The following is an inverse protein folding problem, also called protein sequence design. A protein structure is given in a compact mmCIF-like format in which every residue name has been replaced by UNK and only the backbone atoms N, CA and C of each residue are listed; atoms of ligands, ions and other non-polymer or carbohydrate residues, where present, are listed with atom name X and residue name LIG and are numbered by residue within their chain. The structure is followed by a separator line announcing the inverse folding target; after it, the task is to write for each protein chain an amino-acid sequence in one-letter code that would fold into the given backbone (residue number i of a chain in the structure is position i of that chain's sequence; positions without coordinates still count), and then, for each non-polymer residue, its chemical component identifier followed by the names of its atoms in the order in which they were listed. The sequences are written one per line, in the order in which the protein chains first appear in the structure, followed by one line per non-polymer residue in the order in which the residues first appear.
data_IF_750829495378
#
_entry.id   IF_750829495378
#
_cell.length_a   1.000
_cell.length_b   1.000
_cell.length_c   1.000
_cell.angle_alpha   90.00
_cell.angle_beta   90.00
_cell.angle_gamma   90.00
#
_symmetry.space_group_name_H-M   'P 1'
#
loop_
_entity.id
_entity.type
_entity.pdbx_description
1 polymer ?
#
# COMPACT_ATOMS: atom_id res chain seq x y z
N UNK A 1 -31.99 13.82 -53.50
CA UNK A 1 -31.05 15.16 -52.65
C UNK A 1 -30.90 14.68 -51.23
N UNK A 2 -29.56 14.20 -51.41
CA UNK A 2 -29.18 13.12 -50.27
C UNK A 2 -28.46 14.11 -49.16
N UNK A 3 -28.81 13.41 -48.05
CA UNK A 3 -28.79 14.10 -46.65
C UNK A 3 -27.24 14.19 -46.41
N UNK A 4 -27.01 15.52 -45.93
CA UNK A 4 -25.20 15.46 -45.00
C UNK A 4 -25.86 15.87 -43.71
N UNK A 5 -25.58 14.63 -42.95
CA UNK A 5 -26.13 14.78 -41.40
C UNK A 5 -23.96 14.38 -41.22
N UNK A 6 -23.62 15.30 -40.64
CA UNK A 6 -21.81 15.10 -39.72
C UNK A 6 -22.08 13.65 -39.06
N UNK A 7 -21.50 12.59 -39.19
CA UNK A 7 -21.05 11.82 -38.37
C UNK A 7 -20.48 12.52 -37.32
N UNK A 8 -20.56 13.07 -36.32
CA UNK A 8 -19.61 13.26 -35.16
C UNK A 8 -19.15 11.73 -34.54
N UNK A 9 -17.94 11.35 -35.07
CA UNK A 9 -16.91 10.25 -34.61
C UNK A 9 -17.04 10.73 -33.06
N UNK A 10 -17.37 10.47 -31.98
CA UNK A 10 -17.11 11.05 -30.77
C UNK A 10 -15.81 9.53 -29.77
N UNK A 11 -14.30 10.25 -30.34
CA UNK A 11 -13.35 9.86 -30.10
C UNK A 11 -12.99 9.58 -28.70
N UNK A 12 -14.08 9.60 -27.90
CA UNK A 12 -13.60 9.37 -26.16
C UNK A 12 -13.32 8.18 -25.51
N UNK A 13 -13.56 6.84 -26.62
CA UNK A 13 -13.34 5.46 -26.06
C UNK A 13 -12.16 5.15 -26.79
N UNK A 14 -11.00 5.61 -26.40
CA UNK A 14 -9.71 5.20 -26.26
C UNK A 14 -9.13 5.71 -24.89
N UNK A 15 -9.65 5.01 -23.56
CA UNK A 15 -9.66 4.86 -22.67
C UNK A 15 -8.35 3.61 -22.51
N UNK A 16 -6.97 3.44 -22.66
CA UNK A 16 -6.42 2.60 -22.28
C UNK A 16 -7.11 1.53 -21.21
N UNK A 17 -7.83 0.56 -21.46
CA UNK A 17 -7.90 -0.82 -20.53
C UNK A 17 -6.75 -0.54 -19.70
N UNK A 18 -6.12 -0.05 -18.72
CA UNK A 18 -4.65 -0.44 -17.34
C UNK A 18 -5.13 -1.68 -17.18
N UNK A 19 -4.75 -2.69 -18.09
CA UNK A 19 -4.44 -4.17 -17.84
C UNK A 19 -4.26 -4.42 -15.98
N UNK A 20 -4.91 -4.74 -15.23
CA UNK A 20 -4.60 -4.66 -13.80
C UNK A 20 -3.86 -6.49 -14.17
N UNK A 21 -2.32 -6.06 -13.26
CA UNK A 21 -1.18 -6.71 -12.98
C UNK A 21 -2.12 -7.81 -12.12
N UNK A 22 -2.29 -8.94 -12.70
CA UNK A 22 -3.10 -10.21 -12.22
C UNK A 22 -2.06 -10.23 -10.57
N UNK A 23 -1.24 -9.85 -10.90
CA UNK A 23 -0.15 -10.26 -10.00
C UNK A 23 -0.43 -9.57 -8.28
N UNK A 24 -1.30 -8.62 -8.41
CA UNK A 24 -2.10 -7.38 -7.49
C UNK A 24 -3.14 -8.01 -7.28
N UNK A 25 -3.84 -9.15 -7.49
CA UNK A 25 -5.22 -9.29 -7.28
C UNK A 25 -5.77 -10.29 -6.23
N UNK A 26 -6.04 -9.89 -5.62
CA UNK A 26 -6.19 -10.35 -3.91
C UNK A 26 -7.81 -11.26 -4.28
N UNK A 27 -7.62 -12.73 -4.15
CA UNK A 27 -8.77 -13.64 -4.53
C UNK A 27 -9.61 -13.33 -2.83
N UNK A 28 -9.41 -13.25 -1.71
CA UNK A 28 -9.93 -12.63 -0.15
C UNK A 28 -11.06 -12.23 -0.93
N UNK A 29 -11.95 -12.56 0.13
CA UNK A 29 -13.69 -12.43 0.45
C UNK A 29 -13.73 -11.16 1.74
N UNK A 30 -14.05 -10.35 1.56
CA UNK A 30 -13.76 -9.68 2.52
C UNK A 30 -15.46 -9.24 3.08
N UNK A 31 -15.01 -10.00 4.62
CA UNK A 31 -16.23 -9.37 5.71
C UNK A 31 -16.33 -8.22 6.16
N UNK A 32 -17.09 -6.85 5.24
CA UNK A 32 -17.58 -6.04 5.48
C UNK A 32 -17.87 -5.38 7.06
N UNK A 33 -18.66 -6.19 7.32
CA UNK A 33 -19.40 -6.19 8.74
C UNK A 33 -18.09 -6.17 9.96
N UNK A 34 -17.27 -7.28 9.81
CA UNK A 34 -16.23 -7.94 10.67
C UNK A 34 -15.28 -6.09 10.52
N UNK A 35 -14.97 -6.03 9.56
CA UNK A 35 -13.90 -4.20 9.18
C UNK A 35 -15.11 -3.28 10.14
N UNK A 36 -16.01 -2.98 9.96
CA UNK A 36 -16.75 -2.53 10.68
C UNK A 36 -16.24 -2.75 12.44
N UNK A 37 -17.04 -3.65 12.85
CA UNK A 37 -16.65 -4.10 14.11
C UNK A 37 -15.47 -3.82 14.68
N UNK A 38 -14.41 -3.91 13.80
CA UNK A 38 -13.37 -4.17 14.25
C UNK A 38 -12.48 -2.88 14.45
N UNK A 39 -12.97 -1.77 13.37
CA UNK A 39 -12.55 -0.37 13.64
C UNK A 39 -13.05 0.97 14.66
N UNK A 40 -14.32 0.36 15.25
CA UNK A 40 -15.17 1.23 15.90
C UNK A 40 -14.35 1.60 17.16
N UNK A 41 -13.55 0.41 17.77
CA UNK A 41 -12.70 1.27 18.72
C UNK A 41 -12.06 1.98 18.23
N UNK A 42 -11.38 2.69 17.53
CA UNK A 42 -11.10 3.61 16.70
C UNK A 42 -11.25 4.53 16.91
N UNK A 43 -12.71 4.77 16.01
CA UNK A 43 -13.45 6.26 15.78
C UNK A 43 -14.21 6.57 17.35
N UNK A 44 -14.31 5.53 18.19
CA UNK A 44 -14.58 5.77 19.39
C UNK A 44 -13.87 7.38 19.88
N UNK A 45 -12.53 7.32 19.52
CA UNK A 45 -11.64 8.56 19.60
C UNK A 45 -11.92 9.46 19.65
N UNK A 46 -12.50 10.17 18.47
CA UNK A 46 -13.15 11.05 18.32
C UNK A 46 -12.67 11.83 16.95
N UNK A 47 -13.54 12.60 16.29
CA UNK A 47 -13.02 13.45 14.53
C UNK A 47 -13.55 12.91 14.19
N UNK A 48 -13.82 13.05 12.50
CA UNK A 48 -13.87 12.40 11.28
C UNK A 48 -12.65 11.34 11.06
N UNK A 49 -12.61 10.34 11.03
CA UNK A 49 -11.60 9.14 10.90
C UNK A 49 -10.97 9.06 9.22
N UNK A 50 -9.73 9.76 8.85
CA UNK A 50 -9.69 9.04 7.44
C UNK A 50 -8.82 8.44 6.98
N UNK A 51 -9.17 7.75 5.79
CA UNK A 51 -8.63 5.99 5.64
C UNK A 51 -8.21 6.38 4.14
N UNK A 52 -6.76 5.60 4.01
CA UNK A 52 -6.13 5.47 2.92
C UNK A 52 -6.51 3.98 2.41
N UNK A 53 -6.93 3.87 1.01
CA UNK A 53 -7.20 2.17 0.57
C UNK A 53 -5.77 2.28 -0.24
N UNK A 54 -5.50 1.48 -0.47
CA UNK A 54 -4.24 0.37 -1.42
C UNK A 54 -4.60 -1.07 -1.49
N UNK A 55 -4.71 -1.08 -2.89
CA UNK A 55 -5.18 -2.21 -3.93
C UNK A 55 -6.24 -2.80 -3.63
N UNK A 56 -7.32 -1.86 -3.11
CA UNK A 56 -9.04 -2.47 -3.53
C UNK A 56 -9.26 -2.30 -4.65
N UNK A 57 -10.59 -2.96 -5.33
CA UNK A 57 -11.17 -2.50 -6.21
C UNK A 57 -11.91 -1.49 -6.79
N UNK A 58 -12.55 -0.58 -7.43
CA UNK A 58 -13.49 -0.18 -7.34
C UNK A 58 -14.67 0.04 -6.27
N UNK A 59 -15.24 -1.43 -7.05
CA UNK A 59 -16.42 -1.61 -5.84
C UNK A 59 -16.27 -2.19 -4.25
N UNK A 60 -14.97 -2.47 -4.22
CA UNK A 60 -14.58 -2.59 -2.64
C UNK A 60 -14.63 -1.22 -2.05
N UNK A 61 -14.01 -0.42 -2.87
CA UNK A 61 -13.52 1.56 -2.69
C UNK A 61 -15.29 1.91 -2.06
N UNK A 62 -16.06 1.60 -3.11
CA UNK A 62 -17.72 1.77 -2.74
C UNK A 62 -18.24 1.20 -1.08
N UNK A 63 -17.65 -0.28 -1.23
CA UNK A 63 -18.39 -0.69 -0.17
C UNK A 63 -17.76 -0.23 1.37
N UNK A 64 -16.08 0.66 1.51
CA UNK A 64 -16.03 0.70 2.40
C UNK A 64 -16.21 2.39 3.10
N UNK A 65 -16.95 3.21 1.58
CA UNK A 65 -17.55 4.41 1.80
C UNK A 65 -19.12 3.98 2.61
N UNK A 66 -19.28 2.75 2.23
CA UNK A 66 -21.01 2.44 2.92
C UNK A 66 -21.09 1.70 4.03
N UNK A 67 -19.62 1.37 4.18
CA UNK A 67 -19.69 0.52 5.79
C UNK A 67 -18.79 1.32 6.67
N UNK A 68 -17.95 2.53 6.45
CA UNK A 68 -18.12 3.38 6.96
C UNK A 68 -17.55 4.94 6.69
N UNK A 69 -19.38 5.18 6.86
CA UNK A 69 -20.36 6.76 6.38
C UNK A 69 -19.64 7.88 7.22
N UNK A 70 -19.24 7.79 7.90
CA UNK A 70 -18.65 9.01 8.78
C UNK A 70 -16.97 9.15 8.56
N UNK A 71 -16.30 8.30 7.52
CA UNK A 71 -14.97 7.92 7.60
C UNK A 71 -15.21 8.41 6.02
N UNK A 72 -13.88 9.87 5.97
CA UNK A 72 -12.98 10.17 5.10
C UNK A 72 -12.36 9.25 4.03
N UNK A 73 -12.89 8.35 3.08
CA UNK A 73 -12.29 7.28 2.71
C UNK A 73 -11.52 7.56 0.93
N UNK A 74 -10.58 7.63 1.30
CA UNK A 74 -9.67 7.93 -0.56
C UNK A 74 -8.74 6.80 -0.82
N UNK A 75 -9.21 6.18 -2.25
CA UNK A 75 -7.89 5.43 -2.71
C UNK A 75 -6.72 6.36 -2.61
N UNK A 76 -5.66 5.17 -3.22
CA UNK A 76 -4.13 5.84 -2.72
C UNK A 76 -3.69 5.19 -4.10
N UNK A 77 -3.37 5.67 -4.89
CA UNK A 77 -3.05 5.43 -6.15
C UNK A 77 -1.13 4.48 -6.35
N UNK A 78 -1.26 3.62 -6.68
CA UNK A 78 0.10 2.55 -6.47
C UNK A 78 0.33 1.85 -7.92
N UNK A 79 1.33 2.52 -8.90
CA UNK A 79 1.88 1.77 -9.99
C UNK A 79 2.37 0.20 -9.80
N UNK A 80 2.13 -0.41 -10.74
CA UNK A 80 2.74 -1.97 -10.40
C UNK A 80 4.19 -2.24 -10.71
N UNK A 81 4.89 -2.95 -9.97
CA UNK A 81 6.19 -3.17 -10.09
C UNK A 81 6.05 -4.02 -11.31
N UNK A 82 7.86 -3.58 -12.15
CA UNK A 82 8.15 -4.10 -13.17
C UNK A 82 8.08 -5.54 -13.30
N UNK A 83 7.76 -6.43 -14.38
CA UNK A 83 8.00 -8.05 -14.28
C UNK A 83 9.25 -8.62 -13.94
N UNK A 84 10.21 -7.72 -14.66
CA UNK A 84 11.44 -8.22 -14.36
C UNK A 84 12.22 -8.05 -13.07
N UNK A 85 11.68 -7.61 -12.37
CA UNK A 85 11.74 -7.66 -10.88
C UNK A 85 11.25 -8.95 -10.23
N UNK A 86 12.44 -9.40 -9.51
CA UNK A 86 12.24 -10.79 -9.70
C UNK A 86 12.82 -10.58 -7.43
N UNK A 87 12.27 -11.56 -6.98
CA UNK A 87 12.54 -11.64 -5.10
C UNK A 87 13.82 -11.81 -5.01
N UNK A 88 14.60 -12.77 -6.01
CA UNK A 88 16.23 -12.98 -5.84
C UNK A 88 17.04 -11.65 -6.41
N UNK A 89 16.60 -10.51 -7.10
CA UNK A 89 17.21 -9.42 -7.25
C UNK A 89 16.55 -8.29 -6.25
N UNK A 90 15.87 -7.98 -5.26
CA UNK A 90 16.03 -7.96 -4.50
C UNK A 90 16.54 -7.99 -2.91
N UNK A 91 16.29 -9.56 -2.83
CA UNK A 91 17.18 -10.29 -1.88
C UNK A 91 18.05 -11.50 -2.42
N UNK A 92 19.24 -11.05 -2.79
CA UNK A 92 19.78 -11.82 -3.55
C UNK A 92 20.69 -13.17 -1.99
N UNK A 93 21.16 -13.88 -2.30
CA UNK A 93 21.74 -15.23 -1.53
C UNK A 93 22.60 -14.50 -1.00
N UNK A 94 23.56 -13.49 -1.47
CA UNK A 94 24.94 -13.48 -0.84
C UNK A 94 24.84 -11.41 -1.59
N UNK A 95 25.76 -10.75 -0.36
CA UNK A 95 25.64 -9.62 -1.32
C UNK A 95 27.38 -9.39 -0.88
N UNK A 96 27.89 -8.59 -2.23
CA UNK A 96 29.00 -8.28 -2.03
C UNK A 96 28.94 -6.97 -1.62
N UNK A 97 29.41 -7.36 -0.12
CA UNK A 97 29.27 -5.98 0.71
C UNK A 97 30.69 -4.73 0.65
N UNK A 98 31.49 -5.72 -0.05
CA UNK A 98 32.66 -4.63 -0.30
C UNK A 98 33.24 -3.97 -1.91
N UNK A 99 32.04 -4.64 -2.43
CA UNK A 99 31.83 -4.32 -4.04
C UNK A 99 32.99 -4.90 -4.81
N UNK A 100 33.51 -5.63 -3.78
CA UNK A 100 35.20 -6.05 -4.79
C UNK A 100 34.75 -7.03 -6.26
N UNK A 101 33.49 -7.81 -6.35
CA UNK A 101 33.29 -8.29 -7.81
C UNK A 101 32.13 -7.61 -8.78
N UNK A 102 31.59 -6.86 -7.94
CA UNK A 102 29.84 -6.54 -8.68
C UNK A 102 29.47 -4.88 -7.68
N UNK A 103 29.24 -4.25 -8.33
CA UNK A 103 28.20 -3.15 -8.02
C UNK A 103 26.36 -4.05 -8.04
N UNK A 104 25.88 -3.95 -6.77
CA UNK A 104 24.52 -4.47 -6.96
C UNK A 104 23.84 -3.34 -7.44
N UNK A 105 22.97 -3.96 -8.55
CA UNK A 105 21.88 -2.76 -8.72
C UNK A 105 21.05 -2.67 -7.78
N UNK A 106 20.37 -1.07 -7.37
CA UNK A 106 19.18 -1.13 -6.56
C UNK A 106 18.16 -1.08 -7.33
N UNK A 107 17.27 -2.12 -7.52
CA UNK A 107 16.02 -1.93 -8.18
C UNK A 107 15.09 -1.09 -7.15
N UNK A 108 14.90 -0.34 -8.18
CA UNK A 108 13.32 0.89 -7.52
C UNK A 108 12.07 0.47 -7.69
N UNK A 109 11.35 -0.08 -6.44
CA UNK A 109 9.76 -0.14 -6.37
C UNK A 109 8.98 1.18 -6.72
N UNK A 110 7.77 1.32 -7.51
CA UNK A 110 7.09 2.52 -8.02
C UNK A 110 6.85 2.96 -6.84
N UNK A 111 6.67 4.44 -6.24
CA UNK A 111 6.16 5.19 -5.04
C UNK A 111 4.91 5.04 -4.80
N UNK A 112 3.84 5.21 -3.80
CA UNK A 112 2.34 5.66 -3.64
C UNK A 112 2.21 6.98 -3.79
N UNK A 113 1.37 7.30 -4.96
CA UNK A 113 1.04 8.28 -5.04
C UNK A 113 -0.23 8.89 -3.85
N UNK A 114 0.56 10.19 -3.02
CA UNK A 114 -0.38 10.71 -2.41
C UNK A 114 -0.44 11.74 -1.99
N UNK A 115 -1.43 12.67 -2.27
CA UNK A 115 -1.77 14.24 -2.68
C UNK A 115 -0.90 14.70 -1.73
N UNK A 116 -0.35 16.09 -1.61
CA UNK A 116 0.44 16.73 -0.83
C UNK A 116 -0.60 17.26 0.00
N UNK A 117 -0.46 17.23 1.98
CA UNK A 117 -0.86 17.67 2.86
C UNK A 117 -1.96 16.51 2.77
N UNK A 118 -2.11 15.12 2.47
CA UNK A 118 -3.26 14.09 2.52
C UNK A 118 -2.24 13.67 3.95
N UNK A 119 -3.37 13.48 5.13
CA UNK A 119 -3.18 12.20 6.00
C UNK A 119 -3.81 11.45 6.59
N UNK A 120 -3.36 10.16 6.59
CA UNK A 120 -4.13 9.30 6.96
C UNK A 120 -4.55 9.15 8.48
N UNK A 121 -5.87 8.30 9.23
CA UNK A 121 -5.14 8.02 10.51
C UNK A 121 -5.35 6.35 10.24
N UNK A 122 -5.81 5.93 9.15
CA UNK A 122 -5.64 4.32 8.60
C UNK A 122 -4.79 4.40 7.54
N UNK A 123 -4.01 3.68 7.35
CA UNK A 123 -3.73 3.06 5.85
C UNK A 123 -4.42 2.10 5.70
N UNK A 124 -5.22 0.77 4.75
CA UNK A 124 -6.09 -0.29 4.75
C UNK A 124 -4.92 -0.87 3.03
N UNK A 125 -4.36 -1.89 3.30
CA UNK A 125 -3.86 -2.71 2.15
C UNK A 125 -4.39 -4.13 1.94
N UNK A 126 -4.95 -4.14 1.06
CA UNK A 126 -5.41 -5.77 0.42
C UNK A 126 -4.34 -6.35 -0.22
N UNK A 127 -4.05 -7.55 0.30
CA UNK A 127 -2.71 -8.23 -0.26
C UNK A 127 -3.48 -9.73 -0.80
N UNK A 128 -2.41 -10.02 -2.11
CA UNK A 128 -2.63 -11.36 -2.68
C UNK A 128 -2.26 -12.28 -1.97
N UNK A 129 -2.71 -13.21 -2.04
CA UNK A 129 -2.15 -14.71 -1.24
C UNK A 129 -2.40 -15.92 -1.60
N UNK A 130 -1.41 -16.16 -1.76
CA UNK A 130 -0.87 -17.73 -2.35
C UNK A 130 -0.32 -18.81 -1.79
N UNK A 131 -1.58 -19.75 -0.93
CA UNK A 131 -0.87 -20.27 -0.03
C UNK A 131 -0.35 -21.27 -0.34
N UNK A 132 -0.92 -21.91 -1.62
CA UNK A 132 0.09 -23.07 -2.09
C UNK A 132 1.13 -22.69 -2.64
N UNK A 133 1.48 -21.18 -3.18
CA UNK A 133 2.91 -20.85 -3.49
C UNK A 133 3.80 -20.37 -2.14
N UNK A 134 4.60 -19.72 -2.75
CA UNK A 134 6.08 -18.83 -1.96
C UNK A 134 5.42 -17.80 -1.50
N UNK A 135 4.51 -17.35 -0.73
CA UNK A 135 3.47 -15.87 -0.79
C UNK A 135 4.60 -15.19 0.49
N UNK A 136 5.63 -16.14 1.11
CA UNK A 136 6.09 -15.04 1.69
C UNK A 136 7.93 -14.23 1.50
N UNK A 137 7.91 -14.76 -0.10
CA UNK A 137 8.92 -14.58 -1.08
C UNK A 137 8.34 -13.87 -2.23
N UNK A 138 7.27 -12.60 -2.25
CA UNK A 138 6.49 -12.41 -3.22
C UNK A 138 6.82 -10.51 -3.47
N UNK A 139 7.18 -10.30 -4.60
CA UNK A 139 7.89 -8.61 -4.67
C UNK A 139 6.04 -7.81 -4.85
N UNK A 140 5.23 -8.37 -5.13
CA UNK A 140 3.45 -8.01 -4.89
C UNK A 140 3.53 -7.58 -3.34
N UNK A 141 3.48 -8.79 -2.69
CA UNK A 141 3.22 -8.50 -1.20
C UNK A 141 3.95 -7.68 -0.27
N UNK A 142 5.25 -7.54 -1.02
CA UNK A 142 6.49 -6.93 -0.17
C UNK A 142 6.25 -5.19 -1.11
N UNK A 143 6.35 -5.04 -1.92
CA UNK A 143 5.55 -4.06 -2.51
C UNK A 143 4.71 -3.01 -2.23
N UNK A 144 3.82 -3.61 -1.82
CA UNK A 144 2.02 -3.26 -1.15
C UNK A 144 2.32 -2.99 -0.12
N UNK A 145 3.26 -3.71 0.73
CA UNK A 145 3.18 -3.39 1.80
C UNK A 145 4.51 -2.35 2.92
N UNK A 146 5.21 -2.40 2.02
CA UNK A 146 6.17 -1.27 1.63
C UNK A 146 5.32 0.34 1.45
N UNK A 147 4.75 0.05 0.90
CA UNK A 147 4.12 1.47 0.16
C UNK A 147 2.89 1.80 1.47
N UNK A 148 1.91 1.05 1.87
CA UNK A 148 1.32 0.95 2.71
C UNK A 148 2.05 1.67 4.31
N UNK A 149 3.07 1.25 4.59
CA UNK A 149 4.34 1.39 5.82
C UNK A 149 4.53 2.75 5.93
N UNK A 150 4.44 3.00 3.99
CA UNK A 150 5.34 4.73 3.59
C UNK A 150 4.54 5.28 3.74
N UNK A 151 3.09 5.38 3.65
CA UNK A 151 2.36 6.15 3.15
C UNK A 151 1.58 6.46 4.72
N UNK A 152 1.70 5.43 5.63
CA UNK A 152 1.46 6.02 7.09
C UNK A 152 2.31 6.29 7.62
N UNK A 153 3.80 6.64 7.60
CA UNK A 153 4.80 7.41 8.19
C UNK A 153 4.56 9.01 7.62
N UNK A 154 4.64 8.94 6.46
CA UNK A 154 4.20 10.08 5.58
C UNK A 154 3.35 10.44 6.15
N UNK A 155 2.06 9.79 6.61
CA UNK A 155 0.67 10.74 7.50
C UNK A 155 1.03 11.49 8.79
N UNK A 156 2.12 10.47 9.71
CA UNK A 156 2.43 11.11 10.89
C UNK A 156 3.29 12.08 11.26
N UNK A 157 4.29 11.90 9.77
CA UNK A 157 5.98 13.23 9.89
C UNK A 157 4.86 14.76 9.96
N UNK A 158 5.28 15.36 10.93
CA UNK A 158 4.84 16.51 11.27
C UNK A 158 3.46 17.19 11.51
N UNK A 159 3.15 16.06 12.17
CA UNK A 159 2.22 16.52 13.05
C UNK A 159 2.56 16.73 14.44
N UNK A 160 2.06 17.62 14.76
CA UNK A 160 1.87 18.63 15.87
C UNK A 160 2.28 17.85 17.29
N UNK A 161 0.89 17.19 17.22
CA UNK A 161 0.74 16.06 18.10
C UNK A 161 0.97 14.42 17.39
N UNK A 162 2.00 14.16 18.13
CA UNK A 162 1.89 11.98 17.87
C UNK A 162 0.76 11.26 17.77
N UNK A 163 0.14 11.81 17.03
CA UNK A 163 -1.59 11.22 16.67
C UNK A 163 -1.05 9.79 15.76
N UNK A 164 -0.88 9.20 16.72
CA UNK A 164 -0.35 7.48 15.61
C UNK A 164 -1.13 7.41 14.72
N UNK A 165 -0.91 6.55 13.63
CA UNK A 165 -1.51 6.27 12.63
C UNK A 165 -1.31 4.64 12.86
N UNK A 166 -2.25 3.92 11.80
CA UNK A 166 -2.23 2.68 11.92
C UNK A 166 -2.08 2.02 10.54
N UNK A 167 -1.59 0.74 10.50
CA UNK A 167 -1.82 0.26 8.91
C UNK A 167 -2.53 -0.93 9.23
N UNK A 168 -4.01 -1.18 8.41
CA UNK A 168 -4.78 -2.51 8.30
C UNK A 168 -4.39 -3.19 7.31
N UNK A 169 -3.70 -4.52 7.43
CA UNK A 169 -3.35 -5.43 6.10
C UNK A 169 -4.22 -6.02 6.45
N UNK A 170 -5.32 -6.70 5.39
CA UNK A 170 -6.57 -7.25 4.68
C UNK A 170 -5.37 -8.71 3.91
N UNK A 171 -5.30 -10.06 4.54
CA UNK A 171 -4.70 -11.14 4.02
C UNK A 171 -4.69 -12.06 4.75
N UNK A 172 -5.20 -13.35 4.29
CA UNK A 172 -4.94 -14.45 4.90
C UNK A 172 -3.38 -15.20 5.23
N UNK A 173 -2.60 -15.22 3.98
CA UNK A 173 -0.91 -14.98 4.72
C UNK A 173 -0.26 -14.08 5.21
N UNK A 174 0.53 -14.57 6.24
CA UNK A 174 1.10 -13.53 6.93
C UNK A 174 1.63 -12.44 7.02
N UNK A 175 1.72 -11.21 7.40
CA UNK A 175 2.55 -10.04 7.17
C UNK A 175 4.03 -10.03 7.44
N UNK A 176 4.96 -9.64 6.44
CA UNK A 176 6.40 -9.54 6.20
C UNK A 176 6.91 -9.57 7.49
N UNK A 177 7.26 -9.98 8.55
CA UNK A 177 7.89 -10.20 9.42
C UNK A 177 8.30 -8.87 10.33
N UNK A 178 9.86 -8.56 9.13
CA UNK A 178 10.61 -7.59 9.35
C UNK A 178 9.96 -6.22 9.67
N UNK A 179 8.84 -6.40 8.34
CA UNK A 179 8.37 -4.98 8.45
C UNK A 179 7.19 -4.34 8.92
N UNK A 180 5.99 -5.81 10.00
CA UNK A 180 5.02 -5.84 10.65
C UNK A 180 5.47 -6.32 11.58
N UNK A 181 6.51 -6.16 12.66
CA UNK A 181 6.64 -6.98 13.46
C UNK A 181 5.58 -7.19 14.87
N UNK A 182 5.80 -8.46 15.52
CA UNK A 182 4.51 -8.75 16.68
C UNK A 182 4.27 -7.38 17.46
N UNK A 183 5.49 -6.47 18.22
CA UNK A 183 5.78 -5.70 18.88
C UNK A 183 4.45 -4.78 18.87
N UNK A 184 4.61 -4.29 17.38
CA UNK A 184 3.48 -3.34 16.77
C UNK A 184 2.48 -3.82 16.85
N UNK A 185 1.90 -5.05 16.34
CA UNK A 185 0.22 -5.73 16.86
C UNK A 185 -0.76 -5.23 17.37
N UNK A 186 -1.67 -4.64 17.28
CA UNK A 186 -2.76 -3.97 17.97
C UNK A 186 -3.36 -4.98 18.26
N UNK A 187 -4.52 -5.40 17.36
CA UNK A 187 -5.46 -5.82 17.06
C UNK A 187 -5.32 -6.95 16.21
N UNK A 188 -5.32 -8.33 15.55
CA UNK A 188 -6.02 -9.52 14.66
C UNK A 188 -7.38 -9.90 14.63
N UNK A 189 -7.62 -10.01 14.27
CA UNK A 189 -9.06 -10.30 13.89
C UNK A 189 -9.55 -11.69 12.51
N UNK A 190 -9.55 -12.70 12.43
CA UNK A 190 -9.92 -13.38 10.92
C UNK A 190 -8.03 -12.60 10.10
N UNK A 191 -8.84 -12.39 9.26
CA UNK A 191 -7.83 -11.58 7.86
C UNK A 191 -7.35 -10.34 8.04
N UNK A 192 -7.94 -9.65 9.05
CA UNK A 192 -7.36 -8.18 9.44
C UNK A 192 -6.24 -8.30 10.41
N UNK A 193 -5.69 -7.78 10.26
CA UNK A 193 -3.96 -6.97 11.35
C UNK A 193 -3.89 -5.47 11.31
N UNK A 194 -4.08 -4.66 12.23
CA UNK A 194 -3.79 -3.87 12.47
C UNK A 194 -2.57 -3.60 13.31
N UNK A 195 -1.70 -2.95 12.32
CA UNK A 195 -0.60 -2.61 12.91
C UNK A 195 -0.26 -1.01 13.67
N UNK A 196 0.64 -0.73 14.78
CA UNK A 196 0.84 0.64 14.87
C UNK A 196 2.21 0.77 13.77
N UNK A 197 2.14 2.15 12.89
CA UNK A 197 2.98 3.04 12.26
C UNK A 197 3.98 2.92 13.11
N UNK A 198 5.37 3.02 12.30
CA UNK A 198 6.58 3.65 13.32
C UNK A 198 6.84 4.82 12.58
N UNK A 199 6.56 5.85 13.28
CA UNK A 199 6.94 7.26 12.80
C UNK A 199 8.42 7.12 13.59
N UNK A 200 9.39 7.11 12.49
CA UNK A 200 10.97 6.95 12.98
C UNK A 200 11.03 8.80 12.78
N UNK A 201 11.84 9.50 13.38
CA UNK A 201 12.18 10.93 13.54
C UNK A 201 13.56 10.59 12.09
N UNK A 202 12.46 10.85 10.86
CA UNK A 202 13.32 10.76 9.77
C UNK A 202 14.08 12.26 9.33
N UNK A 203 14.72 12.97 11.00
CA UNK A 203 15.84 13.94 10.57
C UNK A 203 17.05 13.11 10.52
N UNK A 204 17.55 14.07 8.84
CA UNK A 204 18.83 13.89 8.73
C UNK A 204 19.83 12.15 8.91
N UNK A 205 20.25 11.39 7.72
CA UNK A 205 21.07 11.09 7.71
C UNK A 205 21.49 10.49 6.46
N UNK A 206 21.14 11.56 5.32
CA UNK A 206 21.85 10.93 3.85
C UNK A 206 23.21 11.09 3.93
N UNK A 207 23.73 9.88 4.36
CA UNK A 207 25.37 9.80 3.99
C UNK A 207 25.54 10.47 2.82
N UNK A 208 25.94 11.37 3.30
CA UNK A 208 27.10 12.06 1.96
C UNK A 208 27.92 11.55 1.49
N UNK A 209 28.36 11.66 0.20
CA UNK A 209 29.85 10.93 -0.20
C UNK A 209 30.75 12.01 0.33
N UNK A 210 31.99 10.86 1.41
CA UNK A 210 33.31 11.44 1.63
C UNK A 210 34.05 11.84 0.12
N UNK A 211 34.11 12.85 -0.48
CA UNK A 211 34.74 13.80 -1.18
C UNK A 211 36.29 13.31 -0.55
N UNK A 212 37.37 12.62 -1.14
CA UNK A 212 38.84 12.48 -0.60
C UNK A 212 39.26 13.42 -1.50
N UNK A 213 40.32 14.50 -1.15
CA UNK A 213 41.42 14.69 -1.73
C UNK A 213 42.28 14.05 -1.44
#
# INVERSE_FOLDING_TARGET
MLLFRSLFVDMSNIRLTTFSDPRYISRLDVNWNQISIFLNDLNAKGGVLKIGLLNFNSTEVNLWQQTQPQAEVSPVHLEYADTSITWRSLYPTWIDEEEEYRVPACRSLPQPRVEDGSRFDIVAVKLPCDVSGNWSRDVVRLHLQLAAAKVAVGSGAGRRSRKQVYVLLVSECLPIPNLFICKNLVKREGNLWLYKARIGNSGGEASSPHRLE
#
